data_IF_530666599563
#
_entry.id   IF_530666599563
#
_cell.length_a   1.000
_cell.length_b   1.000
_cell.length_c   1.000
_cell.angle_alpha   90.00
_cell.angle_beta   90.00
_cell.angle_gamma   90.00
#
_symmetry.space_group_name_H-M   'P 1'
#
loop_
_entity.id
_entity.type
_entity.pdbx_description
1 polymer ?
#
# COMPACT_ATOMS: atom_id res chain seq x y z
N UNK A 1 19.20 43.63 72.03
CA UNK A 1 18.43 44.42 71.31
C UNK A 1 17.12 44.86 72.09
N UNK A 2 17.00 45.92 72.09
CA UNK A 2 15.96 46.23 72.99
C UNK A 2 14.68 45.71 72.85
N UNK A 3 13.76 45.57 73.85
CA UNK A 3 12.13 44.90 73.40
C UNK A 3 11.49 45.31 72.49
N UNK A 4 11.50 46.87 72.21
CA UNK A 4 10.73 47.25 71.50
C UNK A 4 11.36 47.62 70.42
N UNK A 5 12.29 47.73 70.27
CA UNK A 5 13.08 47.27 68.57
C UNK A 5 12.81 46.03 67.97
N UNK A 6 12.74 44.93 69.52
CA UNK A 6 12.66 43.41 68.42
C UNK A 6 11.01 43.75 68.06
N UNK A 7 10.36 44.20 68.95
CA UNK A 7 8.68 44.17 68.50
C UNK A 7 8.63 44.70 67.05
N UNK A 8 9.52 46.07 66.71
CA UNK A 8 9.49 46.58 65.74
C UNK A 8 9.86 45.94 64.41
N UNK A 9 10.77 45.20 64.59
CA UNK A 9 11.62 44.52 63.49
C UNK A 9 10.47 43.94 63.36
N UNK A 10 9.94 42.59 64.32
CA UNK A 10 9.04 41.65 63.93
C UNK A 10 7.81 42.25 63.48
N UNK A 11 7.31 42.67 63.20
CA UNK A 11 5.91 43.66 62.97
C UNK A 11 5.95 44.18 61.33
N UNK A 12 7.41 44.46 61.41
CA UNK A 12 7.47 45.59 60.22
C UNK A 12 7.96 44.54 59.06
N UNK A 13 9.01 43.48 59.17
CA UNK A 13 9.64 42.61 58.14
C UNK A 13 8.65 41.55 58.54
N UNK A 14 8.85 40.81 59.65
CA UNK A 14 8.80 39.66 59.53
C UNK A 14 7.63 38.70 59.53
N UNK A 15 6.45 40.09 60.07
CA UNK A 15 4.76 39.59 59.89
C UNK A 15 4.79 39.45 58.34
N UNK A 16 4.85 40.66 57.64
CA UNK A 16 4.26 41.13 56.44
C UNK A 16 5.19 39.25 55.28
N UNK A 17 6.12 38.80 55.72
CA UNK A 17 7.19 37.55 55.14
C UNK A 17 6.48 37.21 55.22
N UNK A 18 6.14 36.39 56.80
CA UNK A 18 5.13 35.21 56.58
C UNK A 18 3.86 35.14 56.23
N UNK A 19 3.12 36.60 56.03
CA UNK A 19 1.79 36.36 55.45
C UNK A 19 1.63 36.43 53.80
N UNK A 20 3.13 36.90 53.01
CA UNK A 20 3.44 36.37 52.33
C UNK A 20 3.65 35.32 51.39
N UNK A 21 4.56 34.31 52.12
CA UNK A 21 4.72 32.96 52.12
C UNK A 21 3.66 32.13 52.48
N UNK A 22 2.49 32.68 53.55
CA UNK A 22 1.49 31.64 53.63
C UNK A 22 0.44 31.78 52.23
N UNK A 23 0.22 33.07 51.70
CA UNK A 23 -0.58 33.39 50.98
C UNK A 23 -0.13 32.70 49.58
N UNK A 24 1.01 32.80 49.43
CA UNK A 24 2.21 32.08 48.14
C UNK A 24 2.25 30.62 48.01
N UNK A 25 1.90 30.36 49.11
CA UNK A 25 2.18 28.56 49.47
C UNK A 25 0.56 28.28 49.24
N UNK A 26 -0.20 29.24 49.86
CA UNK A 26 -1.65 28.44 49.64
C UNK A 26 -2.21 28.95 48.13
N UNK A 27 -1.58 29.84 47.62
CA UNK A 27 -1.81 30.03 45.69
C UNK A 27 -1.43 28.41 45.34
N UNK A 28 -0.33 28.41 45.39
CA UNK A 28 0.49 27.14 44.92
C UNK A 28 -0.44 25.60 44.97
N UNK A 29 -0.58 25.65 46.67
CA UNK A 29 -1.47 24.19 46.65
C UNK A 29 -3.27 24.51 46.02
N UNK A 30 -3.58 25.56 45.88
CA UNK A 30 -4.77 25.33 45.25
C UNK A 30 -4.78 25.23 44.03
N UNK A 31 -3.67 25.98 43.22
CA UNK A 31 -3.19 25.62 41.42
C UNK A 31 -2.85 24.48 41.72
N UNK A 32 -2.52 23.62 42.36
CA UNK A 32 -2.30 22.07 42.09
C UNK A 32 -3.50 21.30 42.39
N UNK A 33 -4.43 21.74 43.31
CA UNK A 33 -5.30 21.18 43.53
C UNK A 33 -6.41 21.12 42.32
N UNK A 34 -6.44 22.19 42.02
CA UNK A 34 -7.23 22.47 40.16
C UNK A 34 -6.73 21.80 39.14
N UNK A 35 -5.13 22.02 39.02
CA UNK A 35 -4.94 21.21 38.05
C UNK A 35 -5.04 19.23 38.31
N UNK A 36 -4.77 19.07 40.01
CA UNK A 36 -5.33 17.58 39.68
C UNK A 36 -6.63 17.28 39.82
N UNK A 37 -7.93 17.91 39.66
CA UNK A 37 -9.06 18.00 39.83
C UNK A 37 -9.39 17.72 38.20
N UNK A 38 -8.82 18.45 37.68
CA UNK A 38 -8.98 18.67 35.98
C UNK A 38 -8.64 17.34 35.52
N UNK A 39 -6.91 17.09 35.75
CA UNK A 39 -6.77 16.07 35.38
C UNK A 39 -7.55 14.64 35.66
N UNK A 40 -8.14 14.66 36.90
CA UNK A 40 -9.03 13.40 37.08
C UNK A 40 -10.39 13.60 36.35
N UNK A 41 -10.92 14.60 35.88
CA UNK A 41 -12.12 15.12 35.25
C UNK A 41 -11.52 14.19 33.93
N UNK A 42 -10.37 14.71 33.37
CA UNK A 42 -10.14 14.29 31.89
C UNK A 42 -9.93 12.74 31.91
N UNK A 43 -9.00 12.12 32.96
CA UNK A 43 -8.88 10.54 32.99
C UNK A 43 -10.93 10.12 32.84
N UNK A 44 -11.05 10.61 33.53
CA UNK A 44 -13.14 9.78 33.84
C UNK A 44 -13.64 10.09 32.42
N UNK A 45 -12.83 11.15 31.92
CA UNK A 45 -13.75 11.27 30.00
C UNK A 45 -12.75 10.73 29.03
N UNK A 46 -11.60 10.74 29.72
CA UNK A 46 -10.72 10.03 28.75
C UNK A 46 -11.23 7.77 28.64
N UNK A 47 -11.62 7.48 29.76
CA UNK A 47 -12.04 5.95 29.56
C UNK A 47 -13.39 5.61 29.25
N UNK A 48 -14.19 6.65 28.50
CA UNK A 48 -15.51 6.40 28.32
C UNK A 48 -14.63 6.83 26.72
N UNK A 49 -13.80 7.04 25.67
CA UNK A 49 -13.89 7.37 24.34
C UNK A 49 -13.04 6.18 23.44
N UNK A 50 -13.45 5.35 22.76
CA UNK A 50 -12.64 4.56 22.16
C UNK A 50 -11.62 4.67 21.05
N UNK A 51 -10.99 6.64 20.95
CA UNK A 51 -11.10 6.90 19.53
C UNK A 51 -9.34 7.03 19.56
N UNK A 52 -8.50 6.74 20.57
CA UNK A 52 -7.12 6.91 21.05
C UNK A 52 -6.42 5.75 20.79
N UNK A 53 -6.36 4.92 20.41
CA UNK A 53 -5.12 3.80 19.96
C UNK A 53 -4.12 4.00 19.04
N UNK A 54 -4.15 4.56 18.08
CA UNK A 54 -3.53 5.72 17.29
C UNK A 54 -2.62 6.39 17.85
N UNK A 55 -2.67 6.66 18.99
CA UNK A 55 -1.81 7.65 20.13
C UNK A 55 -0.99 7.30 21.15
N UNK A 56 -0.98 5.57 21.11
CA UNK A 56 -0.11 5.19 22.15
C UNK A 56 1.31 5.32 21.52
N UNK A 57 1.79 5.72 20.39
CA UNK A 57 3.05 6.39 20.05
C UNK A 57 3.32 7.45 20.53
N UNK A 58 2.39 8.58 20.63
CA UNK A 58 2.76 9.67 21.01
C UNK A 58 2.47 10.16 22.96
N UNK A 59 1.60 9.22 23.43
CA UNK A 59 1.80 8.78 24.34
C UNK A 59 2.90 8.98 25.21
N UNK A 60 4.11 7.72 24.67
CA UNK A 60 4.86 7.58 25.03
C UNK A 60 6.03 8.57 24.73
N UNK A 61 5.92 9.58 23.33
CA UNK A 61 6.75 10.64 23.21
C UNK A 61 6.35 11.79 23.90
N UNK A 62 4.86 12.17 24.44
CA UNK A 62 4.71 12.95 25.52
C UNK A 62 4.94 12.65 26.73
N UNK A 63 4.94 11.13 27.27
CA UNK A 63 5.76 10.59 28.18
C UNK A 63 7.37 11.14 28.97
N UNK A 64 8.25 11.07 27.96
CA UNK A 64 8.93 11.41 27.63
C UNK A 64 9.02 13.18 27.90
N UNK A 65 8.20 13.63 26.67
CA UNK A 65 8.43 15.39 27.07
C UNK A 65 7.95 16.16 28.18
N UNK A 66 6.57 14.82 28.73
CA UNK A 66 6.17 15.14 30.14
C UNK A 66 7.14 15.48 30.87
N UNK A 67 8.14 14.39 30.98
CA UNK A 67 9.32 14.07 31.74
C UNK A 67 10.50 15.09 32.13
N UNK A 68 10.36 15.80 30.94
CA UNK A 68 11.27 17.08 30.60
C UNK A 68 11.17 18.56 30.87
N UNK A 69 9.73 18.77 31.43
CA UNK A 69 9.20 19.38 31.84
C UNK A 69 9.21 19.85 33.28
N UNK A 70 9.79 19.79 34.57
CA UNK A 70 9.65 19.97 35.84
C UNK A 70 8.49 21.07 36.09
N UNK A 71 7.45 20.93 37.20
CA UNK A 71 6.49 21.56 37.43
C UNK A 71 7.36 23.03 38.06
N UNK A 72 5.94 23.71 37.88
CA UNK A 72 6.59 25.30 38.13
C UNK A 72 7.24 26.09 39.61
N UNK A 73 7.38 25.10 40.50
CA UNK A 73 8.20 25.79 41.34
C UNK A 73 9.63 25.55 41.29
N UNK A 74 10.14 24.19 40.12
CA UNK A 74 11.38 23.98 40.04
C UNK A 74 12.36 24.16 39.34
N UNK A 75 11.62 24.83 38.01
CA UNK A 75 12.03 25.71 37.10
C UNK A 75 12.63 27.32 37.56
N UNK A 76 11.82 27.60 38.32
CA UNK A 76 12.62 29.19 38.71
C UNK A 76 13.27 29.02 40.10
N UNK A 77 13.64 27.67 40.82
CA UNK A 77 14.71 27.74 42.16
C UNK A 77 15.96 27.49 40.85
N UNK A 78 15.66 26.41 39.80
CA UNK A 78 16.67 26.03 38.92
C UNK A 78 17.24 27.67 38.35
N UNK A 79 16.63 28.45 37.65
CA UNK A 79 17.09 29.30 37.43
C UNK A 79 17.94 30.60 38.08
N UNK A 80 17.09 30.70 39.70
CA UNK A 80 17.41 31.32 40.55
C UNK A 80 18.66 30.72 41.20
N UNK A 81 18.70 29.35 41.16
CA UNK A 81 20.24 28.98 41.52
C UNK A 81 20.96 29.27 40.70
N UNK A 82 20.84 29.03 39.31
CA UNK A 82 22.16 29.43 38.55
C UNK A 82 22.62 31.15 38.34
N UNK A 83 21.39 31.90 38.09
CA UNK A 83 22.16 33.32 38.54
C UNK A 83 22.48 33.56 39.92
N UNK A 84 22.55 33.19 40.62
CA UNK A 84 23.12 32.83 42.14
C UNK A 84 24.66 32.41 42.09
N UNK A 85 24.60 31.71 41.73
CA UNK A 85 26.06 31.04 41.14
C UNK A 85 26.76 31.93 40.08
N UNK A 86 25.92 32.68 39.23
CA UNK A 86 26.75 33.56 38.28
C UNK A 86 27.32 34.78 38.76
N UNK A 87 26.16 35.08 40.01
CA UNK A 87 26.80 36.59 41.04
C UNK A 87 27.85 36.70 41.66
N UNK A 88 27.63 34.81 42.43
CA UNK A 88 28.46 34.23 43.18
C UNK A 88 30.22 34.10 42.48
N UNK A 89 30.31 33.75 41.06
CA UNK A 89 31.68 33.84 40.22
C UNK A 89 31.80 35.13 40.04
N UNK A 90 31.07 36.34 40.22
CA UNK A 90 31.47 37.88 39.62
C UNK A 90 32.51 38.17 41.22
N UNK A 91 31.64 38.13 42.21
CA UNK A 91 32.24 38.20 43.92
C UNK A 91 33.46 37.52 43.93
N UNK A 92 33.58 36.03 43.61
CA UNK A 92 34.85 35.48 43.37
C UNK A 92 36.22 36.15 42.79
N UNK A 93 35.51 36.75 41.54
CA UNK A 93 36.47 37.54 40.79
C UNK A 93 36.95 38.64 41.03
N UNK A 94 36.46 39.69 41.72
CA UNK A 94 36.04 40.61 42.18
C UNK A 94 37.29 40.56 44.26
N UNK A 95 36.95 39.51 44.43
CA UNK A 95 37.71 39.28 45.91
C UNK A 95 38.95 38.32 45.85
N UNK A 96 39.27 37.92 44.44
CA UNK A 96 40.74 37.35 44.29
C UNK A 96 41.60 38.46 43.73
N UNK A 97 40.95 39.87 43.23
CA UNK A 97 41.33 41.20 42.78
C UNK A 97 42.09 41.69 44.03
N UNK A 98 41.45 41.47 45.03
CA UNK A 98 41.43 42.08 46.17
C UNK A 98 42.61 41.84 47.73
N UNK A 99 43.32 40.15 46.89
CA UNK A 99 43.91 39.44 47.73
C UNK A 99 43.63 39.10 48.88
N UNK A 100 42.45 38.73 49.25
CA UNK A 100 42.18 38.55 50.56
C UNK A 100 41.34 36.91 50.54
N UNK A 101 41.79 36.29 51.02
CA UNK A 101 41.44 35.02 51.65
C UNK A 101 41.24 34.26 50.08
N UNK A 102 42.57 33.60 50.24
CA UNK A 102 43.14 32.02 49.65
C UNK A 102 42.07 31.22 50.25
N UNK A 103 41.11 30.54 49.50
CA UNK A 103 39.98 29.02 49.70
C UNK A 103 38.78 29.36 48.74
N UNK A 104 38.99 29.42 47.43
CA UNK A 104 37.12 29.03 46.92
C UNK A 104 37.27 28.67 45.38
N UNK A 105 38.24 28.21 45.04
CA UNK A 105 37.94 27.42 43.46
C UNK A 105 37.52 26.08 43.45
N UNK A 106 38.28 25.32 44.12
CA UNK A 106 37.83 23.52 44.30
C UNK A 106 36.16 23.71 44.57
N UNK A 107 35.60 24.70 46.09
CA UNK A 107 34.46 24.57 46.18
C UNK A 107 33.59 24.63 45.23
N UNK A 108 33.53 26.17 44.54
CA UNK A 108 32.79 26.46 43.14
C UNK A 108 33.03 25.38 42.25
N UNK A 109 33.68 24.89 42.32
CA UNK A 109 34.24 23.63 40.89
C UNK A 109 33.41 22.15 41.33
N UNK A 110 33.52 22.35 42.70
CA UNK A 110 32.86 21.09 43.57
C UNK A 110 31.33 20.91 43.48
N UNK A 111 30.88 22.31 43.65
CA UNK A 111 29.32 22.79 43.28
C UNK A 111 28.80 22.45 42.08
N UNK A 112 29.81 22.79 40.51
CA UNK A 112 29.54 22.75 39.51
C UNK A 112 29.24 21.89 39.27
N UNK A 113 30.04 20.91 39.48
CA UNK A 113 30.10 19.40 39.25
C UNK A 113 28.79 18.22 39.33
N UNK A 114 28.69 18.84 41.02
CA UNK A 114 28.00 17.80 41.70
C UNK A 114 26.54 18.03 41.42
N UNK A 115 25.90 19.78 41.16
CA UNK A 115 24.70 20.27 41.36
C UNK A 115 24.02 20.22 40.06
N UNK A 116 25.23 20.63 38.96
CA UNK A 116 24.51 20.76 37.44
C UNK A 116 25.00 20.28 36.69
N UNK A 117 25.82 19.31 36.95
CA UNK A 117 25.72 18.10 35.83
C UNK A 117 24.92 16.90 36.40
N UNK A 118 24.36 16.36 37.48
CA UNK A 118 23.25 15.83 37.77
C UNK A 118 21.78 15.78 37.16
N UNK A 119 21.66 17.42 36.58
CA UNK A 119 20.72 17.90 36.41
C UNK A 119 20.79 17.71 34.97
N UNK A 120 21.78 17.74 34.07
CA UNK A 120 22.04 17.20 32.41
C UNK A 120 22.25 15.95 32.48
N UNK A 121 21.65 15.43 32.92
CA UNK A 121 21.67 13.69 32.70
C UNK A 121 20.21 13.57 31.16
N UNK A 122 20.98 13.46 30.03
CA UNK A 122 20.53 12.57 28.97
C UNK A 122 19.03 13.11 28.41
N UNK A 123 18.57 14.69 28.38
CA UNK A 123 17.61 14.80 27.09
C UNK A 123 18.25 15.53 26.47
N UNK A 124 19.26 16.73 26.76
CA UNK A 124 19.38 17.69 26.03
C UNK A 124 20.55 17.45 24.95
N UNK A 125 20.98 16.18 24.85
CA UNK A 125 21.93 16.38 23.62
C UNK A 125 21.07 15.97 22.44
N UNK A 126 19.69 15.27 22.16
CA UNK A 126 18.61 15.08 21.21
C UNK A 126 18.00 16.41 20.52
N UNK A 127 17.73 17.65 21.31
CA UNK A 127 17.46 18.82 20.68
C UNK A 127 18.22 19.36 20.29
N UNK A 128 19.51 19.42 20.34
CA UNK A 128 20.71 20.21 19.67
C UNK A 128 20.97 20.09 18.67
N UNK A 129 20.97 18.79 18.20
CA UNK A 129 20.79 18.45 16.57
C UNK A 129 19.66 19.44 15.85
N UNK A 130 18.82 20.18 16.28
CA UNK A 130 17.53 20.34 15.74
C UNK A 130 17.90 22.01 15.44
N UNK A 131 18.53 22.50 16.48
CA UNK A 131 18.41 24.19 16.57
C UNK A 131 19.49 24.90 15.88
N UNK A 132 20.24 24.05 14.79
CA UNK A 132 21.31 24.81 13.75
C UNK A 132 21.02 24.64 12.65
N UNK A 133 20.04 24.34 12.19
CA UNK A 133 19.59 24.54 10.37
C UNK A 133 18.84 25.46 9.97
N UNK A 134 18.67 26.88 9.70
CA UNK A 134 18.07 27.63 9.18
C UNK A 134 17.79 27.81 7.97
N UNK A 135 17.18 26.59 7.22
CA UNK A 135 16.70 26.45 6.09
C UNK A 135 15.83 25.16 5.71
N UNK A 136 14.84 25.35 6.54
CA UNK A 136 13.57 24.62 6.02
C UNK A 136 12.46 24.96 6.52
N UNK A 137 11.45 25.65 5.77
CA UNK A 137 9.89 26.24 5.91
C UNK A 137 9.13 24.31 6.26
N UNK A 138 8.95 24.54 7.70
CA UNK A 138 8.43 23.06 8.62
C UNK A 138 7.02 23.77 8.87
N UNK A 139 6.94 25.08 8.93
CA UNK A 139 4.96 26.03 9.07
C UNK A 139 3.86 25.86 8.02
N UNK A 140 4.57 25.55 6.66
CA UNK A 140 3.51 25.42 5.92
C UNK A 140 3.33 23.58 5.18
N UNK A 141 4.27 22.81 5.50
CA UNK A 141 3.77 21.58 5.21
C UNK A 141 3.04 20.92 6.32
N UNK A 142 3.53 21.31 7.78
CA UNK A 142 2.44 21.04 8.72
C UNK A 142 1.31 21.38 8.72
N UNK A 143 1.31 22.84 8.52
CA UNK A 143 -0.43 23.38 8.10
C UNK A 143 -1.07 23.11 7.24
N UNK A 144 -0.66 22.49 6.13
CA UNK A 144 -0.94 21.52 5.24
C UNK A 144 -1.61 20.12 5.70
N UNK A 145 -0.60 19.37 6.12
CA UNK A 145 -0.88 18.15 6.54
C UNK A 145 -1.85 18.21 7.75
N UNK A 146 -1.53 19.28 8.68
CA UNK A 146 -2.81 19.05 9.75
C UNK A 146 -4.14 19.52 9.11
N UNK A 147 -4.52 20.34 8.27
CA UNK A 147 -5.55 20.98 7.31
C UNK A 147 -6.10 19.37 6.72
N UNK A 148 -5.29 18.93 6.26
CA UNK A 148 -5.62 17.86 5.53
C UNK A 148 -6.07 16.49 6.65
N UNK A 149 -5.44 16.36 7.87
CA UNK A 149 -5.95 15.21 8.45
C UNK A 149 -6.91 16.25 10.00
N UNK A 150 -7.36 17.41 9.52
CA UNK A 150 -8.80 17.76 10.21
C UNK A 150 -9.84 17.71 9.25
N UNK A 151 -9.73 16.92 8.06
CA UNK A 151 -10.61 16.93 7.08
C UNK A 151 -10.96 15.51 6.69
N UNK A 152 -10.36 15.02 7.22
CA UNK A 152 -11.34 13.20 7.20
C UNK A 152 -12.27 13.02 7.25
N UNK A 153 -13.47 13.46 6.89
CA UNK A 153 -15.20 13.03 6.51
C UNK A 153 -15.00 11.56 6.78
N UNK A 154 -14.28 10.68 7.31
CA UNK A 154 -14.56 8.72 6.69
C UNK A 154 -14.55 8.50 8.60
N UNK A 155 -15.67 7.31 8.31
CA UNK A 155 -15.81 6.51 9.34
C UNK A 155 -15.92 5.51 9.27
N UNK A 156 -15.79 3.79 10.15
CA UNK A 156 -15.61 2.66 9.69
C UNK A 156 -17.13 2.48 10.43
N UNK A 157 -18.12 1.59 9.66
CA UNK A 157 -19.28 1.35 10.13
C UNK A 157 -19.11 -0.20 10.15
N UNK A 158 -18.96 -0.94 11.33
CA UNK A 158 -19.15 -2.46 11.20
C UNK A 158 -20.34 -3.05 11.83
N UNK A 159 -21.06 -4.08 10.50
CA UNK A 159 -22.06 -4.70 11.00
C UNK A 159 -21.50 -6.69 10.85
N UNK A 160 -23.05 -6.78 10.87
CA UNK A 160 -22.82 -8.34 10.18
C UNK A 160 -22.80 -8.55 8.70
N UNK A 161 -22.27 -9.48 7.99
CA UNK A 161 -22.39 -9.77 6.87
C UNK A 161 -21.19 -10.26 6.42
N UNK A 162 -21.22 -10.74 4.80
CA UNK A 162 -20.56 -11.87 4.01
C UNK A 162 -20.35 -11.27 2.57
N UNK A 163 -19.21 -11.16 1.84
CA UNK A 163 -19.19 -10.65 0.39
C UNK A 163 -19.57 -11.90 0.15
N UNK A 164 -20.37 -11.37 -0.90
CA UNK A 164 -21.52 -12.57 -1.83
C UNK A 164 -20.39 -13.07 -3.37
N UNK A 165 -19.70 -11.80 -4.16
CA UNK A 165 -19.57 -11.79 -5.69
C UNK A 165 -17.84 -11.45 -5.45
N UNK A 166 -16.68 -11.58 -5.27
CA UNK A 166 -15.20 -11.24 -4.71
C UNK A 166 -14.65 -11.35 -6.38
N UNK A 167 -14.07 -9.64 -7.25
CA UNK A 167 -13.25 -10.78 -8.20
C UNK A 167 -11.62 -10.10 -8.19
N UNK A 168 -11.29 -10.82 -6.71
CA UNK A 168 -9.88 -11.01 -6.02
C UNK A 168 -9.93 -10.03 -4.62
N UNK A 169 -9.47 -10.50 -3.87
CA UNK A 169 -8.97 -9.89 -2.36
C UNK A 169 -7.31 -10.19 -1.50
N UNK A 170 -7.17 -9.11 -0.81
CA UNK A 170 -5.79 -9.56 -0.19
C UNK A 170 -6.66 -10.00 1.24
N UNK A 171 -5.65 -10.85 1.30
CA UNK A 171 -5.49 -11.35 3.11
C UNK A 171 -4.88 -10.78 3.72
N UNK A 172 -4.89 -10.83 4.89
CA UNK A 172 -4.40 -9.65 5.72
C UNK A 172 -3.42 -11.05 7.19
N UNK A 173 -2.87 -11.11 7.22
CA UNK A 173 -2.41 -12.18 8.27
C UNK A 173 -2.45 -11.19 9.89
N UNK A 174 -3.25 -10.98 10.16
CA UNK A 174 -3.53 -9.73 11.45
C UNK A 174 -4.65 -9.47 12.04
N UNK A 175 -4.57 -9.21 13.36
CA UNK A 175 -5.68 -8.94 14.16
C UNK A 175 -7.07 -7.91 13.51
N UNK A 176 -8.15 -8.32 13.76
CA UNK A 176 -9.71 -7.43 12.92
C UNK A 176 -9.35 -6.08 13.46
N UNK A 177 -8.93 -5.61 14.82
CA UNK A 177 -8.77 -4.30 15.09
C UNK A 177 -7.28 -3.65 14.36
N UNK A 178 -6.34 -4.42 13.99
CA UNK A 178 -5.29 -4.05 13.17
C UNK A 178 -5.94 -3.55 11.38
N UNK A 179 -6.42 -4.77 11.33
CA UNK A 179 -7.12 -4.35 9.52
C UNK A 179 -8.47 -3.42 9.93
N UNK A 180 -8.93 -3.27 11.20
CA UNK A 180 -9.62 -1.89 10.85
C UNK A 180 -8.83 -0.77 10.92
N UNK A 181 -8.06 -0.49 11.81
CA UNK A 181 -7.17 0.76 11.30
C UNK A 181 -6.43 0.80 10.32
N UNK A 182 -5.79 -0.70 9.76
CA UNK A 182 -5.76 -0.57 8.30
C UNK A 182 -6.23 0.23 7.12
N UNK A 183 -7.49 -0.60 7.11
CA UNK A 183 -8.36 0.37 6.12
C UNK A 183 -9.20 1.34 6.67
N UNK A 184 -9.58 1.98 7.86
CA UNK A 184 -9.41 3.30 7.93
C UNK A 184 -8.40 4.30 7.60
N UNK A 185 -6.80 4.20 7.51
CA UNK A 185 -6.02 4.99 7.30
C UNK A 185 -6.00 4.65 5.47
N UNK A 186 -6.06 3.22 4.80
CA UNK A 186 -5.85 3.43 3.78
C UNK A 186 -6.62 4.17 2.62
N UNK A 187 -6.76 5.35 2.10
CA UNK A 187 -7.09 5.45 0.84
C UNK A 187 -7.88 4.59 0.06
N UNK A 188 -7.35 3.84 -0.53
CA UNK A 188 -7.81 2.47 -1.22
C UNK A 188 -8.89 1.71 -0.26
N UNK A 189 -9.29 1.56 0.46
CA UNK A 189 -9.84 0.63 1.54
C UNK A 189 -11.34 1.17 1.41
N UNK A 190 -12.46 0.32 1.23
CA UNK A 190 -13.69 0.24 0.95
C UNK A 190 -14.54 -0.55 2.02
N UNK A 191 -13.65 -1.72 2.27
CA UNK A 191 -14.65 -3.14 3.00
C UNK A 191 -13.49 -3.71 3.13
N UNK A 192 -13.67 -4.20 4.53
CA UNK A 192 -12.82 -5.62 5.18
C UNK A 192 -13.91 -6.69 5.68
N UNK A 193 -13.80 -8.04 5.79
CA UNK A 193 -14.17 -8.88 6.39
C UNK A 193 -13.39 -9.90 7.05
N UNK A 194 -13.87 -10.05 8.18
CA UNK A 194 -12.85 -10.86 9.30
C UNK A 194 -13.41 -12.48 9.11
N UNK A 195 -12.60 -13.01 9.29
CA UNK A 195 -12.01 -14.10 8.63
C UNK A 195 -10.95 -15.00 9.77
N UNK A 196 -10.86 -14.60 11.02
CA UNK A 196 -10.06 -14.99 12.16
C UNK A 196 -9.86 -16.17 12.05
N UNK A 197 -8.31 -16.46 12.11
CA UNK A 197 -7.58 -15.30 12.80
C UNK A 197 -6.59 -13.81 11.67
N UNK A 198 -7.44 -13.94 10.83
CA UNK A 198 -6.97 -13.11 9.39
C UNK A 198 -8.20 -12.21 9.28
N UNK A 199 -7.97 -11.02 8.40
CA UNK A 199 -8.52 -10.48 7.60
C UNK A 199 -8.79 -10.22 6.30
N UNK A 200 -9.76 -10.33 5.41
CA UNK A 200 -9.88 -9.77 3.76
C UNK A 200 -10.25 -8.49 3.72
N UNK A 201 -9.10 -7.50 3.17
CA UNK A 201 -9.22 -7.01 2.69
C UNK A 201 -9.90 -6.28 1.28
N UNK A 202 -10.79 -5.66 1.06
CA UNK A 202 -11.18 -5.19 -0.45
C UNK A 202 -11.38 -3.78 -0.83
N UNK A 203 -10.85 -3.33 -2.00
CA UNK A 203 -10.45 -1.77 -2.57
C UNK A 203 -11.70 -1.97 -3.57
N UNK A 204 -12.07 -0.89 -4.11
CA UNK A 204 -13.27 -1.12 -4.88
C UNK A 204 -13.10 -1.45 -6.40
N UNK A 205 -14.32 -2.15 -6.34
CA UNK A 205 -14.18 -2.79 -8.14
C UNK A 205 -13.80 -4.52 -7.46
N UNK A 206 -13.25 -4.66 -6.28
CA UNK A 206 -13.01 -6.45 -6.02
C UNK A 206 -14.18 -6.81 -5.32
N UNK A 207 -15.05 -6.27 -4.48
CA UNK A 207 -15.94 -6.09 -3.79
C UNK A 207 -17.69 -5.30 -4.70
N UNK A 208 -18.46 -6.35 -4.92
CA UNK A 208 -19.68 -5.51 -5.69
C UNK A 208 -20.92 -5.92 -4.63
N UNK A 209 -21.08 -7.09 -4.33
CA UNK A 209 -21.96 -7.48 -2.88
C UNK A 209 -22.22 -7.99 -1.77
N UNK A 210 -22.87 -7.49 -0.97
CA UNK A 210 -22.35 -8.00 0.46
C UNK A 210 -23.68 -8.74 0.86
N UNK A 211 -23.90 -9.70 1.41
CA UNK A 211 -24.81 -10.15 1.91
C UNK A 211 -24.98 -9.27 3.76
N UNK A 212 -26.12 -9.08 3.90
CA UNK A 212 -26.84 -8.56 5.48
C UNK A 212 -26.95 -9.71 6.24
N UNK A 213 -26.51 -10.00 7.35
CA UNK A 213 -26.56 -11.01 8.24
C UNK A 213 -27.31 -10.68 9.55
N UNK A 214 -27.61 -11.28 10.14
CA UNK A 214 -28.41 -10.96 11.80
C UNK A 214 -26.72 -11.22 12.51
N UNK A 215 -27.02 -10.45 13.86
CA UNK A 215 -25.99 -10.45 15.11
C UNK A 215 -25.80 -11.71 15.76
N UNK A 216 -26.27 -12.59 15.19
CA UNK A 216 -25.58 -14.11 15.48
C UNK A 216 -24.41 -14.97 14.65
N UNK A 217 -24.43 -14.09 13.39
CA UNK A 217 -23.74 -15.30 12.39
C UNK A 217 -21.87 -14.65 12.97
N UNK A 218 -20.96 -15.37 12.85
CA UNK A 218 -19.44 -15.18 13.55
C UNK A 218 -19.32 -14.21 12.07
N UNK A 219 -19.80 -13.72 10.77
CA UNK A 219 -19.61 -13.30 9.89
C UNK A 219 -19.48 -11.88 9.80
N UNK A 220 -18.80 -10.73 10.43
CA UNK A 220 -18.51 -9.22 10.47
C UNK A 220 -18.06 -8.48 9.20
N UNK A 221 -18.35 -7.66 9.00
CA UNK A 221 -18.14 -6.77 8.20
C UNK A 221 -17.44 -5.07 8.37
N UNK A 222 -16.70 -4.51 7.78
CA UNK A 222 -16.65 -3.27 7.83
C UNK A 222 -16.53 -2.19 6.65
N UNK A 223 -17.59 -1.31 6.90
CA UNK A 223 -17.64 -0.27 5.60
C UNK A 223 -16.53 0.71 5.83
N UNK A 224 -15.57 1.60 5.08
CA UNK A 224 -15.19 2.54 5.17
C UNK A 224 -16.06 3.80 4.19
N UNK A 225 -16.80 4.81 5.40
CA UNK A 225 -18.01 5.09 4.35
C UNK A 225 -17.39 7.34 4.75
N UNK A 226 -18.18 8.11 3.52
CA UNK A 226 -18.25 9.40 4.26
C UNK A 226 -19.08 9.86 5.28
N UNK A 227 -18.31 10.10 6.38
CA UNK A 227 -19.04 11.19 7.25
C UNK A 227 -19.34 12.84 7.44
N UNK A 228 -20.05 13.34 7.67
CA UNK A 228 -20.08 14.40 7.69
C UNK A 228 -20.25 15.03 9.24
N UNK A 229 -20.02 14.26 10.13
CA UNK A 229 -20.26 14.61 11.37
C UNK A 229 -18.82 14.39 12.57
N UNK A 230 -18.58 15.12 13.29
CA UNK A 230 -17.15 15.40 13.56
C UNK A 230 -17.38 14.71 15.26
N UNK A 231 -17.82 13.65 15.17
CA UNK A 231 -17.78 12.72 16.25
C UNK A 231 -18.41 11.58 16.33
N UNK A 232 -18.32 10.59 17.54
CA UNK A 232 -19.33 9.02 17.06
C UNK A 232 -20.30 9.28 17.59
N UNK A 233 -21.27 8.94 16.90
CA UNK A 233 -22.58 9.23 17.12
C UNK A 233 -23.35 7.74 17.84
N UNK A 234 -24.15 7.60 18.84
CA UNK A 234 -24.32 6.95 19.60
C UNK A 234 -24.57 5.22 18.38
N UNK A 235 -23.76 3.89 18.88
CA UNK A 235 -24.22 2.84 18.04
C UNK A 235 -25.45 2.30 18.25
N UNK A 236 -26.37 2.47 18.68
CA UNK A 236 -27.93 2.66 18.93
C UNK A 236 -28.35 3.70 17.86
N UNK A 237 -27.80 4.73 17.66
CA UNK A 237 -28.82 5.77 16.25
C UNK A 237 -28.54 6.28 15.06
N UNK A 238 -27.13 5.34 14.85
CA UNK A 238 -26.79 5.14 13.57
C UNK A 238 -25.96 4.02 13.02
N UNK A 239 -26.63 3.65 12.40
CA UNK A 239 -26.01 2.70 10.91
C UNK A 239 -26.27 3.36 10.04
N UNK A 240 -25.36 4.08 9.49
CA UNK A 240 -25.90 4.72 8.27
C UNK A 240 -26.15 3.26 7.16
N UNK A 241 -25.87 2.46 7.45
CA UNK A 241 -25.95 1.39 6.26
C UNK A 241 -27.18 0.34 6.57
N UNK A 242 -28.40 0.76 7.41
CA UNK A 242 -29.67 0.25 7.81
C UNK A 242 -30.34 -0.21 6.71
N UNK A 243 -30.43 1.29 6.09
CA UNK A 243 -31.23 2.03 4.88
C UNK A 243 -31.32 2.45 4.30
N UNK A 244 -31.32 2.57 2.63
CA UNK A 244 -31.08 3.34 1.72
C UNK A 244 -29.74 3.32 1.28
N UNK A 245 -29.14 4.75 0.62
CA UNK A 245 -27.75 4.89 -0.53
C UNK A 245 -27.02 5.39 0.63
N UNK A 246 -25.92 5.21 1.11
CA UNK A 246 -24.31 5.88 1.62
C UNK A 246 -23.89 6.34 0.28
N UNK A 247 -23.12 7.12 0.54
CA UNK A 247 -22.20 7.57 -0.47
C UNK A 247 -20.29 7.81 0.38
N UNK A 248 -19.77 7.45 -0.29
CA UNK A 248 -18.36 7.22 0.33
C UNK A 248 -16.78 7.54 -1.24
N UNK A 249 -16.01 7.58 -0.36
CA UNK A 249 -15.15 8.25 -1.96
C UNK A 249 -13.67 7.20 -1.43
N UNK A 250 -13.31 6.64 -2.68
CA UNK A 250 -12.05 5.53 -2.51
C UNK A 250 -10.95 6.22 -3.26
N UNK A 251 -9.68 5.66 -3.24
CA UNK A 251 -8.36 6.50 -4.23
C UNK A 251 -8.29 5.27 -5.32
N UNK A 252 -7.96 5.46 -6.93
CA UNK A 252 -7.75 4.37 -7.68
C UNK A 252 -7.04 5.34 -8.37
N UNK A 253 -5.59 4.70 -8.97
CA UNK A 253 -4.46 4.83 -9.58
C UNK A 253 -4.27 6.71 -9.03
N UNK A 254 -4.05 7.09 -7.94
CA UNK A 254 -3.64 8.49 -7.36
C UNK A 254 -4.79 9.25 -7.95
N UNK A 255 -6.38 8.79 -8.35
CA UNK A 255 -7.67 9.82 -8.35
C UNK A 255 -8.83 9.19 -7.52
N UNK A 256 -9.46 10.12 -6.17
CA UNK A 256 -10.61 9.84 -5.77
C UNK A 256 -12.02 9.70 -6.72
N UNK A 257 -11.91 8.58 -6.02
CA UNK A 257 -13.68 7.96 -6.92
C UNK A 257 -14.64 8.07 -6.01
N UNK A 258 -16.28 8.53 -6.53
CA UNK A 258 -16.98 8.76 -5.25
C UNK A 258 -17.61 7.00 -5.83
N UNK A 259 -18.21 6.34 -5.01
CA UNK A 259 -18.78 5.58 -5.03
C UNK A 259 -19.96 5.23 -4.07
N UNK A 260 -21.14 4.31 -4.47
CA UNK A 260 -22.86 4.61 -3.25
C UNK A 260 -22.65 3.22 -2.87
N UNK A 261 -23.22 2.76 -1.84
CA UNK A 261 -23.31 1.89 -0.95
C UNK A 261 -24.78 1.58 -0.67
N UNK A 262 -25.45 1.04 -1.66
CA UNK A 262 -27.33 0.84 -1.32
C UNK A 262 -27.94 -0.52 -0.94
N UNK A 263 -28.42 -0.72 0.36
CA UNK A 263 -28.84 -1.41 0.75
C UNK A 263 -30.62 -1.89 0.15
N UNK A 264 -30.46 -2.90 -0.42
CA UNK A 264 -31.65 -3.36 -1.47
C UNK A 264 -31.74 -5.27 -1.21
N UNK A 265 -32.80 -5.50 -0.39
CA UNK A 265 -33.33 -7.03 -0.40
C UNK A 265 -32.36 -7.54 0.60
N UNK A 266 -31.90 -7.01 1.74
CA UNK A 266 -30.71 -7.59 2.59
C UNK A 266 -29.19 -7.59 1.71
N UNK A 267 -28.96 -7.07 0.82
CA UNK A 267 -27.60 -7.03 0.19
C UNK A 267 -27.41 -5.87 0.01
N UNK A 268 -25.84 -5.28 0.70
CA UNK A 268 -25.84 -4.19 0.15
C UNK A 268 -25.02 -4.49 -1.07
N UNK A 269 -25.03 -3.31 -1.87
CA UNK A 269 -24.54 -3.16 -3.37
C UNK A 269 -23.46 -1.97 -3.50
N UNK A 270 -22.20 -1.79 -4.13
CA UNK A 270 -21.30 -1.02 -4.50
C UNK A 270 -21.27 -0.51 -5.82
N UNK A 271 -21.94 0.98 -6.06
CA UNK A 271 -22.53 1.55 -7.58
C UNK A 271 -21.63 2.55 -7.44
N UNK A 272 -20.81 2.74 -8.79
CA UNK A 272 -19.56 3.76 -8.87
C UNK A 272 -19.40 3.79 -10.16
N UNK A 273 -18.99 5.08 -11.01
CA UNK A 273 -18.78 5.34 -12.75
C UNK A 273 -17.63 4.59 -12.99
N UNK A 274 -17.19 3.43 -12.77
CA UNK A 274 -16.02 2.44 -12.82
C UNK A 274 -16.69 1.65 -13.85
N UNK A 275 -15.42 1.72 -14.79
CA UNK A 275 -14.99 1.00 -15.99
C UNK A 275 -14.41 0.05 -15.98
N UNK A 276 -14.40 -1.42 -16.15
CA UNK A 276 -13.01 -2.63 -16.31
C UNK A 276 -12.86 -2.00 -18.09
N UNK A 277 -11.17 -2.00 -17.51
CA UNK A 277 -9.97 -1.62 -18.82
C UNK A 277 -8.78 -2.82 -18.62
N UNK A 278 -8.62 -2.74 -19.50
CA UNK A 278 -7.13 -3.70 -19.58
C UNK A 278 -5.79 -2.86 -20.00
N UNK A 279 -5.25 -3.23 -19.37
CA UNK A 279 -3.81 -2.41 -19.70
C UNK A 279 -3.05 -2.21 -20.80
N UNK A 280 -2.59 -1.13 -21.20
CA UNK A 280 -2.36 -0.70 -23.17
C UNK A 280 -1.63 -1.78 -23.86
N UNK A 281 -2.14 -1.75 -24.81
CA UNK A 281 -2.35 -2.95 -26.07
C UNK A 281 -2.55 -4.30 -25.96
N UNK A 282 -3.35 -4.30 -24.45
CA UNK A 282 -4.50 -5.43 -24.24
C UNK A 282 -5.65 -5.60 -24.39
N UNK A 283 -5.91 -6.66 -25.00
CA UNK A 283 -7.99 -6.56 -25.57
C UNK A 283 -8.47 -7.73 -24.23
N UNK A 284 -9.57 -6.80 -23.50
CA UNK A 284 -10.65 -7.90 -22.86
C UNK A 284 -11.29 -8.97 -23.67
N UNK A 285 -11.18 -9.78 -22.38
CA UNK A 285 -11.79 -11.09 -23.15
C UNK A 285 -12.63 -11.82 -21.82
N UNK A 286 -13.97 -12.51 -22.10
CA UNK A 286 -14.45 -13.29 -20.79
C UNK A 286 -14.35 -14.73 -21.43
N UNK A 287 -13.96 -15.29 -20.07
CA UNK A 287 -13.75 -16.83 -19.76
C UNK A 287 -15.04 -17.16 -18.57
N UNK A 288 -16.09 -17.15 -19.19
CA UNK A 288 -17.29 -17.62 -18.54
C UNK A 288 -17.71 -16.67 -17.87
N UNK A 289 -17.42 -16.49 -16.08
CA UNK A 289 -17.79 -15.15 -15.14
C UNK A 289 -16.62 -14.32 -15.32
N UNK A 290 -15.37 -14.53 -15.19
CA UNK A 290 -14.08 -13.87 -15.30
C UNK A 290 -13.85 -13.11 -16.55
N UNK A 291 -13.69 -11.84 -16.49
CA UNK A 291 -13.01 -10.75 -17.29
C UNK A 291 -11.68 -11.42 -17.62
N UNK A 292 -10.64 -11.27 -18.26
CA UNK A 292 -8.81 -11.39 -18.59
C UNK A 292 -8.55 -10.57 -20.02
N UNK A 293 -7.53 -9.83 -19.15
CA UNK A 293 -7.26 -9.74 -20.50
C UNK A 293 -5.49 -9.58 -21.20
N UNK A 294 -6.27 -10.07 -22.28
CA UNK A 294 -5.09 -10.59 -23.05
C UNK A 294 -3.83 -9.86 -23.88
N UNK A 295 -2.79 -10.11 -23.92
CA UNK A 295 -1.52 -8.94 -23.78
C UNK A 295 -0.79 -9.80 -24.49
N UNK A 296 0.10 -9.56 -26.01
CA UNK A 296 1.02 -10.25 -26.97
C UNK A 296 2.02 -8.95 -26.48
N UNK A 297 3.10 -9.46 -25.92
CA UNK A 297 4.26 -9.47 -25.30
C UNK A 297 5.20 -9.43 -26.58
N UNK A 298 5.86 -8.17 -27.22
CA UNK A 298 6.73 -7.89 -28.38
C UNK A 298 8.17 -7.85 -27.78
N UNK A 299 9.04 -8.52 -28.70
CA UNK A 299 10.09 -7.53 -28.52
C UNK A 299 10.73 -7.67 -29.41
N UNK A 300 11.75 -6.49 -29.77
CA UNK A 300 12.85 -6.09 -30.91
C UNK A 300 13.82 -7.32 -31.45
N UNK A 301 13.91 -8.33 -30.17
CA UNK A 301 14.75 -9.66 -30.19
C UNK A 301 13.94 -10.67 -30.28
N UNK A 302 14.50 -11.84 -30.95
CA UNK A 302 13.69 -13.02 -30.95
C UNK A 302 14.03 -13.68 -29.35
N UNK A 303 13.10 -14.56 -28.92
CA UNK A 303 12.83 -14.92 -27.49
C UNK A 303 12.78 -16.64 -27.51
N UNK A 304 13.72 -17.82 -27.20
CA UNK A 304 12.99 -18.54 -26.84
C UNK A 304 12.19 -18.77 -25.59
N UNK A 305 11.65 -19.75 -25.24
CA UNK A 305 10.56 -20.62 -24.48
C UNK A 305 11.12 -20.09 -23.14
N UNK A 306 12.24 -20.62 -22.43
CA UNK A 306 12.75 -20.12 -21.55
C UNK A 306 12.59 -18.65 -20.83
N UNK A 307 13.11 -18.13 -21.98
CA UNK A 307 13.65 -15.91 -21.17
C UNK A 307 12.01 -15.90 -21.53
N UNK A 308 10.95 -16.72 -22.55
CA UNK A 308 9.49 -15.88 -22.26
C UNK A 308 8.51 -16.26 -21.18
N UNK A 309 9.03 -17.83 -20.55
CA UNK A 309 8.53 -18.05 -19.02
C UNK A 309 9.61 -16.54 -17.91
N UNK A 310 10.50 -16.83 -18.18
CA UNK A 310 11.28 -16.04 -17.00
C UNK A 310 10.88 -14.36 -17.07
N UNK A 311 10.16 -14.05 -17.85
CA UNK A 311 10.41 -12.57 -18.65
C UNK A 311 9.06 -12.34 -18.01
N UNK A 312 8.75 -12.71 -17.17
CA UNK A 312 7.27 -12.50 -16.18
C UNK A 312 6.08 -11.71 -16.46
N UNK A 313 5.28 -12.96 -16.98
CA UNK A 313 3.91 -12.65 -16.75
C UNK A 313 3.29 -12.52 -15.09
N UNK A 314 4.13 -12.61 -14.83
CA UNK A 314 3.99 -12.96 -12.98
C UNK A 314 3.23 -11.22 -12.93
N UNK A 315 3.80 -10.54 -13.52
CA UNK A 315 3.53 -9.32 -13.07
C UNK A 315 2.17 -8.94 -13.59
N UNK A 316 1.23 -9.59 -14.49
CA UNK A 316 -0.08 -9.46 -14.45
C UNK A 316 -1.02 -10.23 -14.11
N UNK A 317 -1.22 -11.33 -13.60
CA UNK A 317 -1.49 -11.85 -12.41
C UNK A 317 -2.61 -13.16 -12.87
N UNK A 318 -2.64 -13.46 -13.68
CA UNK A 318 -2.96 -14.88 -14.22
C UNK A 318 -2.06 -15.78 -14.40
N UNK A 319 -2.00 -16.72 -13.29
CA UNK A 319 -0.32 -17.55 -13.25
C UNK A 319 1.02 -17.18 -13.55
N UNK A 320 2.01 -17.64 -12.66
CA UNK A 320 3.28 -17.14 -13.08
C UNK A 320 3.99 -18.32 -14.33
N UNK A 321 3.03 -18.11 -15.55
CA UNK A 321 3.46 -19.07 -16.56
C UNK A 321 2.69 -17.61 -17.78
N UNK A 322 2.70 -18.59 -19.11
CA UNK A 322 2.22 -18.10 -20.45
C UNK A 322 0.52 -18.15 -20.30
N UNK A 323 0.05 -17.47 -20.99
CA UNK A 323 -1.41 -17.59 -21.36
C UNK A 323 -1.80 -18.30 -22.27
N UNK A 324 -3.02 -19.38 -22.28
CA UNK A 324 -3.60 -20.25 -23.35
C UNK A 324 -4.35 -19.58 -24.24
N UNK A 325 -5.03 -20.14 -25.04
CA UNK A 325 -6.17 -19.63 -26.07
C UNK A 325 -7.29 -20.26 -25.49
N UNK A 326 -8.46 -20.14 -25.05
CA UNK A 326 -9.65 -20.24 -24.57
C UNK A 326 -10.76 -20.57 -25.33
N UNK A 327 -11.01 -19.15 -26.54
CA UNK A 327 -11.83 -19.01 -27.22
C UNK A 327 -11.45 -18.85 -28.57
N UNK A 328 -12.29 -19.38 -29.51
CA UNK A 328 -12.20 -18.59 -31.37
C UNK A 328 -12.03 -17.21 -31.15
N UNK A 329 -12.39 -16.26 -30.74
CA UNK A 329 -12.39 -15.08 -30.64
C UNK A 329 -10.72 -14.08 -29.79
N UNK A 330 -10.23 -15.36 -29.57
CA UNK A 330 -9.02 -15.12 -28.28
C UNK A 330 -7.77 -15.79 -29.79
N UNK A 331 -8.76 -16.83 -30.50
CA UNK A 331 -7.46 -17.10 -31.41
C UNK A 331 -7.36 -16.07 -32.82
N UNK A 332 -8.79 -16.02 -33.34
CA UNK A 332 -8.57 -14.82 -33.84
C UNK A 332 -7.81 -13.66 -33.98
N UNK A 333 -8.01 -12.90 -32.36
CA UNK A 333 -7.46 -11.76 -32.07
C UNK A 333 -5.71 -11.94 -31.92
N UNK A 334 -5.29 -13.26 -31.66
CA UNK A 334 -4.14 -13.29 -31.71
C UNK A 334 -3.31 -13.73 -33.56
N UNK A 335 -4.10 -13.86 -34.00
CA UNK A 335 -4.02 -14.35 -35.87
C UNK A 335 -3.81 -12.88 -36.03
N UNK A 336 -4.60 -11.92 -36.12
CA UNK A 336 -4.66 -10.66 -36.49
C UNK A 336 -3.75 -9.99 -35.82
N UNK A 337 -3.40 -9.45 -34.53
CA UNK A 337 -2.70 -9.27 -34.38
C UNK A 337 -0.80 -9.93 -34.41
N UNK A 338 -0.73 -10.61 -34.37
CA UNK A 338 0.68 -11.28 -34.73
C UNK A 338 1.23 -11.04 -36.16
N UNK A 339 -0.70 -11.00 -37.46
CA UNK A 339 0.00 -10.45 -38.71
C UNK A 339 -0.15 -9.25 -38.91
N UNK A 340 -1.02 -8.52 -38.59
CA UNK A 340 -0.59 -6.59 -38.37
C UNK A 340 0.56 -6.67 -38.26
N UNK A 341 1.40 -7.38 -37.84
CA UNK A 341 3.23 -7.10 -37.55
C UNK A 341 3.98 -7.79 -38.20
N UNK A 342 3.23 -8.37 -39.20
CA UNK A 342 4.50 -8.98 -39.89
C UNK A 342 3.95 -8.09 -41.47
N UNK A 343 3.47 -7.03 -41.44
CA UNK A 343 2.75 -6.34 -42.45
C UNK A 343 4.20 -5.75 -43.09
N UNK A 344 4.43 -6.48 -44.17
CA UNK A 344 5.30 -5.86 -45.39
C UNK A 344 4.74 -5.62 -46.84
N UNK A 345 4.77 -4.85 -47.61
CA UNK A 345 4.02 -5.06 -49.20
C UNK A 345 3.44 -6.22 -49.70
N UNK A 346 2.80 -6.23 -49.59
CA UNK A 346 1.79 -6.88 -50.65
C UNK A 346 1.10 -5.98 -51.93
N UNK A 347 2.32 -6.15 -52.93
CA UNK A 347 1.96 -5.65 -54.58
C UNK A 347 0.89 -6.66 -54.29
N UNK A 348 -0.37 -5.55 -54.80
CA UNK A 348 -1.38 -5.71 -55.76
C UNK A 348 -0.75 -5.15 -57.23
N UNK A 349 -0.98 -6.71 -58.15
CA UNK A 349 -0.68 -6.10 -59.76
C UNK A 349 -1.27 -4.69 -60.52
N UNK A 350 -2.03 -3.69 -59.66
CA UNK A 350 -2.83 -2.87 -60.31
C UNK A 350 -2.21 -1.79 -59.67
N UNK A 351 -0.29 -1.54 -60.13
CA UNK A 351 0.21 0.07 -60.57
C UNK A 351 -0.25 1.25 -59.74
N UNK A 352 -0.58 0.96 -58.53
CA UNK A 352 -0.26 2.14 -57.20
C UNK A 352 0.74 1.94 -56.05
N UNK A 353 1.53 2.25 -56.52
CA UNK A 353 2.74 2.10 -55.45
C UNK A 353 1.85 2.95 -54.03
N UNK A 354 1.30 2.56 -52.57
CA UNK A 354 1.73 2.87 -51.49
C UNK A 354 3.16 2.76 -50.52
N UNK A 355 4.05 3.98 -50.91
CA UNK A 355 5.14 3.13 -49.75
C UNK A 355 4.63 3.37 -47.94
N UNK A 356 4.83 1.72 -47.76
CA UNK A 356 4.51 1.61 -46.25
C UNK A 356 5.38 1.30 -44.97
N UNK A 357 5.97 1.32 -43.85
CA UNK A 357 7.13 0.90 -43.05
C UNK A 357 6.78 -0.55 -43.23
N UNK A 358 7.79 -1.41 -42.77
CA UNK A 358 8.13 -2.88 -42.32
C UNK A 358 7.74 -2.34 -40.76
N UNK A 359 6.82 -3.25 -39.80
CA UNK A 359 6.56 -2.87 -38.69
C UNK A 359 6.99 -4.32 -38.21
N UNK A 360 8.13 -5.10 -38.14
CA UNK A 360 9.24 -5.87 -37.65
C UNK A 360 9.91 -4.86 -36.72
N UNK A 361 9.71 -5.46 -34.98
CA UNK A 361 10.58 -4.43 -34.27
C UNK A 361 12.35 -5.67 -34.50
N UNK A 362 12.37 -6.95 -35.03
CA UNK A 362 13.73 -7.39 -35.27
C UNK A 362 14.75 -6.47 -36.33
N UNK A 363 15.91 -6.56 -36.11
CA UNK A 363 16.68 -6.27 -37.13
C UNK A 363 16.71 -6.62 -38.26
N UNK A 364 16.67 -8.38 -38.25
CA UNK A 364 16.66 -8.83 -39.22
C UNK A 364 14.98 -9.32 -39.70
N UNK A 365 14.76 -8.96 -41.09
CA UNK A 365 13.55 -9.43 -41.66
C UNK A 365 13.31 -10.95 -41.77
N UNK A 366 12.15 -11.55 -40.75
CA UNK A 366 12.16 -13.12 -41.21
C UNK A 366 10.41 -12.66 -42.04
N UNK A 367 10.73 -14.17 -42.73
CA UNK A 367 9.80 -14.60 -43.32
C UNK A 367 8.08 -15.00 -42.54
N UNK A 368 8.87 -15.77 -41.44
CA UNK A 368 7.89 -16.33 -40.45
C UNK A 368 8.13 -15.61 -38.72
N UNK A 369 6.96 -15.32 -38.15
CA UNK A 369 6.88 -14.77 -37.14
C UNK A 369 6.12 -16.00 -36.35
N UNK A 370 6.65 -15.93 -34.68
CA UNK A 370 5.99 -16.86 -33.91
C UNK A 370 6.26 -15.94 -32.70
N UNK A 371 4.69 -16.48 -31.73
CA UNK A 371 4.90 -16.28 -30.12
C UNK A 371 4.92 -17.37 -29.47
N UNK A 372 5.32 -17.42 -28.58
CA UNK A 372 5.32 -18.76 -27.23
C UNK A 372 3.26 -18.86 -26.56
N UNK A 373 3.41 -19.53 -26.71
CA UNK A 373 1.72 -20.21 -26.08
C UNK A 373 2.20 -20.60 -24.72
N UNK A 374 0.95 -20.86 -24.04
CA UNK A 374 1.00 -21.97 -22.80
C UNK A 374 0.76 -23.29 -23.16
N UNK A 375 1.61 -24.38 -22.47
CA UNK A 375 1.47 -25.54 -23.05
C UNK A 375 3.10 -26.38 -23.36
N UNK A 376 3.24 -27.30 -22.00
CA UNK A 376 4.68 -27.80 -22.01
C UNK A 376 3.78 -29.46 -21.79
N UNK A 377 4.66 -30.10 -23.15
CA UNK A 377 5.08 -31.66 -23.13
C UNK A 377 4.59 -32.22 -21.63
N UNK A 378 3.61 -33.20 -21.98
CA UNK A 378 3.70 -33.78 -20.50
C UNK A 378 4.71 -35.02 -20.85
N UNK A 379 5.25 -35.37 -19.91
CA UNK A 379 6.57 -35.95 -19.69
C UNK A 379 6.02 -37.82 -20.16
N UNK A 380 4.79 -38.25 -19.99
CA UNK A 380 4.34 -39.58 -20.69
C UNK A 380 4.08 -39.50 -22.14
N UNK A 381 4.18 -38.17 -22.89
CA UNK A 381 4.19 -38.13 -24.06
C UNK A 381 5.18 -37.22 -24.83
N UNK A 382 6.60 -37.57 -24.64
CA UNK A 382 7.74 -37.90 -24.76
C UNK A 382 8.38 -38.62 -25.31
N UNK A 383 9.12 -38.57 -26.42
CA UNK A 383 10.08 -39.91 -26.99
C UNK A 383 10.57 -40.13 -25.77
N UNK A 384 10.12 -41.98 -25.61
CA UNK A 384 10.30 -42.99 -26.79
C UNK A 384 8.88 -43.19 -27.12
N UNK A 385 7.47 -42.35 -26.23
CA UNK A 385 6.33 -42.54 -26.45
C UNK A 385 5.63 -42.61 -27.69
N UNK A 386 4.45 -42.78 -28.23
CA UNK A 386 4.10 -43.10 -29.64
C UNK A 386 2.76 -42.20 -29.32
N UNK A 387 2.19 -42.17 -30.53
CA UNK A 387 0.68 -41.48 -30.88
C UNK A 387 -0.03 -42.84 -30.05
N UNK A 388 -1.14 -41.98 -29.10
CA UNK A 388 -1.72 -42.42 -28.39
C UNK A 388 -3.43 -41.50 -28.47
N UNK A 389 -4.69 -42.30 -28.01
CA UNK A 389 -5.61 -41.23 -27.42
C UNK A 389 -5.50 -40.43 -26.55
N UNK A 390 -4.24 -40.76 -25.59
CA UNK A 390 -3.67 -39.54 -24.74
C UNK A 390 -2.50 -39.40 -25.09
N UNK A 391 -1.81 -38.98 -26.09
CA UNK A 391 -0.26 -38.49 -26.74
C UNK A 391 -0.95 -38.43 -28.03
N UNK A 392 -2.11 -37.26 -28.51
CA UNK A 392 -2.47 -36.87 -29.45
C UNK A 392 -3.02 -35.26 -29.72
N UNK A 393 -2.37 -34.61 -30.51
CA UNK A 393 -2.94 -33.41 -30.19
C UNK A 393 -2.97 -32.33 -28.99
N UNK A 394 -4.09 -32.28 -28.41
CA UNK A 394 -3.84 -31.13 -27.33
C UNK A 394 -4.02 -31.78 -26.04
N UNK A 395 -4.49 -33.21 -26.27
CA UNK A 395 -4.05 -34.33 -25.08
C UNK A 395 -2.25 -34.63 -24.62
N UNK A 396 -1.00 -34.37 -25.45
CA UNK A 396 -0.27 -34.34 -25.76
C UNK A 396 0.77 -33.41 -24.37
N UNK A 397 -0.16 -32.37 -24.16
CA UNK A 397 0.43 -31.33 -23.23
C UNK A 397 -0.61 -30.55 -21.72
N UNK A 398 0.52 -30.33 -20.80
CA UNK A 398 -0.08 -29.84 -19.69
C UNK A 398 -0.33 -28.24 -19.98
N UNK A 399 -1.51 -27.56 -19.41
CA UNK A 399 -1.48 -26.62 -19.90
C UNK A 399 -1.36 -25.55 -18.08
N UNK A 400 -0.78 -24.61 -18.09
CA UNK A 400 -0.51 -24.29 -16.49
C UNK A 400 -1.57 -22.97 -16.96
N UNK A 401 -2.37 -22.36 -17.43
CA UNK A 401 -3.84 -21.20 -17.90
C UNK A 401 -5.12 -21.97 -16.78
N UNK A 402 -5.10 -21.44 -15.83
CA UNK A 402 -6.48 -22.32 -15.35
C UNK A 402 -7.59 -22.04 -16.05
N UNK A 403 -7.75 -21.13 -17.07
CA UNK A 403 -8.73 -20.97 -17.58
C UNK A 403 -9.18 -21.19 -18.98
N UNK A 404 -8.01 -22.18 -19.58
CA UNK A 404 -7.55 -22.50 -20.98
C UNK A 404 -6.89 -23.78 -20.59
N UNK A 405 -7.25 -24.51 -19.66
CA UNK A 405 -6.99 -26.17 -19.96
C UNK A 405 -7.36 -26.79 -20.97
N UNK A 406 -8.38 -26.56 -22.31
CA UNK A 406 -9.06 -27.03 -23.03
C UNK A 406 -8.73 -25.68 -24.26
N UNK A 407 -7.74 -25.65 -24.66
CA UNK A 407 -7.10 -24.27 -25.59
C UNK A 407 -8.43 -24.62 -26.95
N UNK A 408 -8.71 -23.42 -27.18
CA UNK A 408 -9.01 -23.41 -28.57
C UNK A 408 -8.42 -23.07 -29.87
N UNK A 409 -7.79 -23.47 -30.25
CA UNK A 409 -6.80 -23.25 -31.51
C UNK A 409 -6.64 -24.38 -32.92
N UNK A 410 -6.27 -24.11 -33.98
CA UNK A 410 -6.07 -24.68 -34.79
C UNK A 410 -4.60 -24.87 -34.91
N UNK A 411 -4.32 -26.68 -35.00
CA UNK A 411 -3.28 -26.87 -35.36
C UNK A 411 -2.85 -26.84 -37.08
N UNK A 412 -1.39 -26.49 -36.89
CA UNK A 412 -1.39 -26.18 -38.38
C UNK A 412 -0.95 -27.34 -38.89
N UNK A 413 -0.29 -27.91 -40.50
CA UNK A 413 -0.64 -29.03 -40.80
C UNK A 413 0.60 -29.66 -40.49
N UNK A 414 0.22 -31.34 -40.37
CA UNK A 414 1.26 -32.21 -39.73
C UNK A 414 1.83 -31.90 -38.44
N UNK A 415 1.24 -31.36 -37.41
CA UNK A 415 1.11 -30.74 -35.91
C UNK A 415 0.38 -31.12 -35.24
N UNK A 416 0.76 -31.27 -33.73
CA UNK A 416 2.23 -31.69 -33.22
C UNK A 416 2.76 -32.81 -33.76
N UNK A 417 4.00 -32.60 -33.83
CA UNK A 417 5.44 -33.41 -34.68
C UNK A 417 5.90 -34.20 -33.65
N UNK A 418 6.42 -33.97 -32.48
CA UNK A 418 7.36 -33.86 -31.69
C UNK A 418 7.70 -35.83 -31.50
N UNK A 419 6.44 -36.62 -31.38
CA UNK A 419 6.47 -37.76 -31.31
C UNK A 419 6.75 -38.56 -32.92
N UNK A 420 6.98 -37.83 -33.98
CA UNK A 420 6.87 -38.52 -34.88
C UNK A 420 8.17 -37.80 -35.99
N UNK A 421 8.03 -36.93 -36.84
CA UNK A 421 8.84 -36.40 -37.66
C UNK A 421 9.37 -35.58 -37.08
N UNK A 422 8.72 -34.91 -36.17
CA UNK A 422 9.83 -33.35 -35.69
C UNK A 422 10.77 -34.15 -34.26
N UNK A 423 11.41 -32.78 -34.48
CA UNK A 423 12.83 -32.89 -33.35
C UNK A 423 12.21 -33.40 -31.72
N UNK A 424 12.79 -34.30 -31.45
CA UNK A 424 12.30 -34.90 -29.96
C UNK A 424 12.26 -34.39 -29.11
N UNK A 425 12.76 -33.48 -28.94
CA UNK A 425 12.76 -31.88 -28.02
C UNK A 425 11.50 -31.26 -28.32
N UNK A 426 10.70 -31.63 -29.01
CA UNK A 426 9.64 -30.25 -29.29
C UNK A 426 8.85 -30.22 -28.54
N UNK A 427 8.94 -29.54 -26.85
CA UNK A 427 8.34 -29.81 -26.28
C UNK A 427 7.10 -29.09 -26.00
N UNK A 428 7.31 -27.04 -26.44
CA UNK A 428 6.78 -26.18 -26.47
C UNK A 428 5.93 -25.41 -27.40
N UNK A 429 4.90 -25.22 -26.65
CA UNK A 429 3.87 -24.92 -27.88
C UNK A 429 3.48 -23.37 -28.33
N UNK A 430 3.80 -23.22 -29.82
CA UNK A 430 4.13 -21.43 -30.62
C UNK A 430 2.80 -21.11 -30.90
N UNK A 431 2.76 -19.92 -31.22
CA UNK A 431 1.57 -19.30 -32.38
C UNK A 431 2.39 -18.68 -33.85
N UNK A 432 2.42 -19.26 -34.94
CA UNK A 432 2.77 -18.82 -36.02
C UNK A 432 2.06 -18.31 -37.16
N UNK A 433 2.66 -17.20 -37.65
CA UNK A 433 1.99 -16.78 -38.84
C UNK A 433 3.35 -16.59 -40.24
N UNK A 434 2.66 -16.36 -41.32
CA UNK A 434 3.89 -16.54 -42.43
C UNK A 434 3.63 -15.76 -43.80
N UNK A 435 4.59 -15.21 -43.91
CA UNK A 435 4.32 -13.98 -45.65
C UNK A 435 4.20 -15.32 -46.20
N UNK A 436 4.38 -16.36 -46.61
CA UNK A 436 4.16 -17.24 -47.96
C UNK A 436 2.65 -17.72 -48.41
N UNK A 437 1.77 -17.48 -49.06
CA UNK A 437 0.61 -17.18 -49.68
C UNK A 437 0.11 -19.53 -49.06
N UNK A 438 1.05 -20.08 -49.17
CA UNK A 438 0.93 -21.75 -48.74
C UNK A 438 0.73 -22.07 -47.58
N UNK A 439 1.77 -20.83 -46.67
CA UNK A 439 1.42 -21.46 -44.87
C UNK A 439 0.47 -21.25 -43.92
N UNK A 440 -0.14 -22.01 -43.58
CA UNK A 440 -1.07 -21.37 -42.54
C UNK A 440 -0.81 -21.25 -41.30
N UNK A 441 -1.85 -20.14 -41.00
CA UNK A 441 -1.32 -19.60 -39.20
C UNK A 441 -1.72 -20.89 -38.48
N UNK A 442 -1.18 -21.01 -37.30
CA UNK A 442 -1.64 -21.84 -36.32
C UNK A 442 -0.94 -22.04 -35.09
N UNK A 443 -1.26 -22.87 -34.54
CA UNK A 443 -0.28 -23.55 -33.64
C UNK A 443 0.64 -25.03 -33.78
N UNK A 444 2.02 -25.19 -33.48
CA UNK A 444 2.49 -25.94 -33.28
C UNK A 444 3.79 -26.27 -32.11
N UNK A 445 4.58 -27.11 -32.26
CA UNK A 445 5.25 -27.73 -31.07
C UNK A 445 6.75 -27.62 -31.86
N UNK A 446 8.19 -26.71 -30.36
CA UNK A 446 9.16 -26.69 -31.26
C UNK A 446 10.18 -26.57 -30.35
N UNK A 447 11.30 -27.24 -30.14
CA UNK A 447 12.13 -27.28 -28.64
C UNK A 447 12.21 -25.64 -28.15
N UNK A 448 11.99 -25.75 -26.70
CA UNK A 448 11.91 -25.11 -25.96
C UNK A 448 13.00 -23.20 -26.39
N UNK A 449 14.44 -24.29 -26.50
CA UNK A 449 15.58 -23.76 -26.39
C UNK A 449 15.54 -23.00 -27.38
N UNK A 450 15.43 -22.77 -28.32
CA UNK A 450 16.22 -22.04 -29.67
C UNK A 450 14.71 -20.67 -29.86
N UNK A 451 15.70 -19.70 -29.80
CA UNK A 451 15.08 -18.44 -29.87
C UNK A 451 14.42 -17.95 -32.01
N UNK A 452 15.34 -18.88 -32.67
CA UNK A 452 14.83 -18.36 -33.91
C UNK A 452 15.23 -20.29 -34.79
N UNK A 453 14.81 -20.21 -35.85
CA UNK A 453 15.03 -21.28 -36.52
C UNK A 453 15.17 -21.11 -38.13
N UNK A 454 16.82 -20.88 -38.65
CA UNK A 454 17.31 -20.56 -39.67
C UNK A 454 16.52 -21.17 -40.78
N UNK A 455 16.26 -22.57 -40.73
CA UNK A 455 15.68 -23.83 -42.01
C UNK A 455 14.61 -22.63 -42.20
N UNK A 456 13.93 -22.57 -41.31
CA UNK A 456 12.50 -21.86 -41.46
C UNK A 456 12.18 -20.43 -41.88
N UNK A 457 13.15 -20.08 -41.67
CA UNK A 457 13.30 -18.61 -41.42
C UNK A 457 12.27 -17.64 -40.52
N UNK A 458 12.64 -18.22 -39.25
CA UNK A 458 11.26 -17.90 -38.35
C UNK A 458 12.26 -17.48 -36.85
N UNK A 459 11.53 -16.14 -36.28
CA UNK A 459 12.05 -15.61 -35.02
C UNK A 459 10.39 -15.91 -34.01
N UNK A 460 10.71 -16.17 -32.45
CA UNK A 460 9.89 -15.88 -32.29
C UNK A 460 9.88 -14.19 -31.22
N UNK A 461 9.30 -13.74 -32.04
CA UNK A 461 9.28 -12.32 -31.61
C UNK A 461 8.09 -11.67 -30.22
N UNK A 462 7.86 -12.62 -29.19
CA UNK A 462 7.15 -12.39 -28.35
C UNK A 462 6.20 -13.78 -27.49
N UNK A 463 5.48 -13.26 -26.82
CA UNK A 463 4.55 -14.57 -25.69
C UNK A 463 3.34 -13.75 -25.40
N UNK A 464 2.47 -15.17 -24.99
CA UNK A 464 1.15 -14.36 -24.71
C UNK A 464 0.98 -14.03 -23.07
N UNK A 465 0.53 -13.28 -22.59
CA UNK A 465 0.55 -13.47 -21.20
C UNK A 465 -0.96 -12.49 -20.89
N UNK A 466 -1.60 -12.82 -19.49
CA UNK A 466 -3.04 -13.11 -19.54
C UNK A 466 -3.04 -11.71 -17.86
N UNK A 467 -3.55 -10.79 -17.94
CA UNK A 467 -3.80 -10.11 -16.68
C UNK A 467 -5.42 -9.71 -16.33
N UNK A 468 -5.71 -9.83 -14.90
CA UNK A 468 -6.98 -9.39 -14.69
C UNK A 468 -7.24 -7.95 -15.24
N UNK A 469 -8.39 -7.36 -15.83
CA UNK A 469 -8.73 -6.24 -15.61
C UNK A 469 -8.85 -5.45 -14.45
N UNK A 470 -8.08 -3.71 -14.54
CA UNK A 470 -8.02 -3.31 -13.26
C UNK A 470 -9.52 -2.03 -13.58
N UNK A 471 -9.58 -1.43 -12.52
CA UNK A 471 -11.20 -0.58 -12.76
C UNK A 471 -10.36 0.85 -12.71
N UNK A 472 -10.91 1.78 -13.96
CA UNK A 472 -10.43 3.37 -14.25
C UNK A 472 -11.87 3.72 -13.97
N UNK A 473 -11.81 5.04 -13.68
CA UNK A 473 -12.88 6.56 -13.32
C UNK A 473 -13.02 6.30 -15.10
N UNK A 474 -14.30 6.76 -15.73
CA UNK A 474 -14.97 7.13 -16.61
C UNK A 474 -14.57 8.67 -17.13
#
# INVERSE_FOLDING_TARGET
>A
MDHDEASCLFRSTLLPFLVFAYIFVSAVLLVNLLTAQLSKEYDEEYENCSYYNGYLKYDELSKIEAKLLLPPPLSIIYALLHVLLIILRQVFKLLKHMRIGGWCDPCYQFLRKNTIKRMKGDPYQVVKVWREKPEYRIDAIVKNDIKHILTTLFKMIVTWGKPLQVSGSTLLDTSWEDCLQKCWSDAKCVLIHDTSPTCTYYTLGQVFNVEKLTAISVNRVAFRVLSNETGCSDPALEPMLVSGTVQSKAEIDNKEVFYNVTLENDVWRFSSNLTLVCPDNSKMFTRGSVPVCMTIVQSSTCFNRLDADAASCASFGIADTLMGIASWDEFEYVKSNVFSRMKVLIFRSSGTAISFLTNQSTPVNYMRLGVWLDGSRKDTCKRPATKSANCNGNNEYFYSDPYAQNPVFLWRPNQPDGLTIGDADSDCLFFRVSKEANDVAGVGDMPCSSPTYPSLDLCYVGYLCGSYPTYTIV
#
